data_IF_226968755556
#
_entry.id   IF_226968755556
#
_cell.length_a   1.000
_cell.length_b   1.000
_cell.length_c   1.000
_cell.angle_alpha   90.00
_cell.angle_beta   90.00
_cell.angle_gamma   90.00
#
_symmetry.space_group_name_H-M   'P 1'
#
loop_
_entity.id
_entity.type
_entity.pdbx_description
1 polymer ?
#
# COMPACT_ATOMS: atom_id res chain seq x y z
N UNK A 1 7.95 5.40 9.69
CA UNK A 1 9.39 4.97 9.24
C UNK A 1 9.55 4.32 8.23
N UNK A 2 10.32 4.42 7.20
CA UNK A 2 11.12 3.81 6.25
C UNK A 2 12.44 3.01 6.07
N UNK A 3 12.69 1.70 5.75
CA UNK A 3 13.59 1.25 5.56
C UNK A 3 14.27 0.84 4.41
N UNK A 4 15.85 1.07 4.85
CA UNK A 4 16.71 0.91 3.75
C UNK A 4 17.26 2.33 2.90
N UNK A 5 18.10 2.46 2.68
CA UNK A 5 18.63 3.75 1.54
C UNK A 5 18.75 2.37 0.39
N UNK A 6 18.56 3.16 -1.02
CA UNK A 6 19.07 2.44 -2.50
C UNK A 6 20.02 1.88 -2.38
N UNK A 7 20.08 0.77 -2.62
CA UNK A 7 20.79 0.01 -3.55
C UNK A 7 20.68 -0.52 -5.21
N UNK A 8 20.62 -0.45 -6.23
CA UNK A 8 20.64 -0.43 -7.94
C UNK A 8 21.02 -1.85 -7.68
N UNK A 9 20.37 -3.15 -7.10
CA UNK A 9 20.71 -4.69 -7.43
C UNK A 9 19.69 -5.22 -7.03
N UNK A 10 18.74 -5.16 -7.49
CA UNK A 10 17.16 -6.36 -8.18
C UNK A 10 16.15 -5.88 -8.96
N UNK A 11 15.59 -6.36 -9.48
CA UNK A 11 14.78 -5.98 -10.59
C UNK A 11 13.35 -6.39 -9.71
N UNK A 12 12.00 -5.54 -10.32
CA UNK A 12 10.77 -5.72 -9.63
C UNK A 12 9.95 -5.07 -8.12
N UNK A 13 10.78 -5.43 -7.54
CA UNK A 13 10.44 -5.06 -6.35
C UNK A 13 11.58 -4.74 -5.43
N UNK A 14 11.62 -3.64 -4.35
CA UNK A 14 12.86 -3.92 -3.52
C UNK A 14 12.35 -4.27 -2.03
N UNK A 15 11.97 -6.26 -1.93
CA UNK A 15 11.76 -6.73 -0.57
C UNK A 15 11.81 -5.90 0.55
N UNK A 16 12.86 -5.24 0.38
CA UNK A 16 13.07 -4.61 2.03
C UNK A 16 13.03 -3.35 2.12
N UNK A 17 11.92 -2.11 1.08
CA UNK A 17 11.59 -1.01 1.17
C UNK A 17 10.52 -0.97 1.70
N UNK A 18 10.30 -0.73 2.70
CA UNK A 18 8.59 -0.88 3.24
C UNK A 18 8.77 0.50 3.95
N UNK A 19 7.65 1.04 4.01
CA UNK A 19 6.79 1.77 4.93
C UNK A 19 5.86 1.78 6.22
N UNK A 20 6.53 2.58 7.58
CA UNK A 20 5.75 2.05 8.67
C UNK A 20 5.08 3.20 9.02
N UNK A 21 3.53 4.10 8.43
CA UNK A 21 3.18 4.95 8.51
C UNK A 21 2.71 5.13 10.34
N UNK A 22 2.55 6.64 10.67
CA UNK A 22 2.59 6.39 12.13
C UNK A 22 0.98 6.74 12.39
N UNK A 23 0.82 6.09 13.51
CA UNK A 23 -1.12 5.95 13.99
C UNK A 23 -1.52 6.08 14.85
N UNK A 24 -2.55 6.59 15.86
CA UNK A 24 -3.12 7.51 16.89
C UNK A 24 -2.34 6.25 18.06
N UNK A 25 -1.71 7.33 19.12
CA UNK A 25 -0.70 7.03 19.76
C UNK A 25 0.43 6.60 19.51
N UNK A 26 1.28 6.83 18.53
CA UNK A 26 3.03 7.00 18.13
C UNK A 26 3.53 8.34 18.78
N UNK A 27 4.49 8.21 18.64
CA UNK A 27 5.12 10.03 19.38
C UNK A 27 5.62 10.64 18.17
N UNK A 28 4.93 10.50 16.92
CA UNK A 28 5.22 11.46 16.44
C UNK A 28 4.10 11.21 14.89
N UNK A 29 3.46 11.63 14.59
CA UNK A 29 1.64 11.44 13.96
C UNK A 29 0.59 10.84 14.32
N UNK A 30 -0.26 11.13 14.08
CA UNK A 30 -1.45 10.47 14.65
C UNK A 30 -2.13 11.01 15.50
N UNK A 31 -3.35 11.47 15.27
CA UNK A 31 -3.81 12.26 16.28
C UNK A 31 -5.16 11.51 16.55
N UNK A 32 -5.54 11.22 17.98
CA UNK A 32 -6.76 10.39 18.07
C UNK A 32 -8.11 10.78 17.17
N UNK A 33 -8.61 9.95 16.95
CA UNK A 33 -9.73 10.88 16.18
C UNK A 33 -11.35 10.62 16.91
N UNK A 34 -10.93 9.79 18.20
CA UNK A 34 -12.00 9.56 19.22
C UNK A 34 -11.36 10.20 20.07
N UNK A 35 -12.33 10.31 21.21
CA UNK A 35 -12.13 10.32 22.70
C UNK A 35 -11.98 8.82 23.77
N UNK A 36 -11.74 9.31 24.92
CA UNK A 36 -11.97 7.91 25.78
C UNK A 36 -13.06 7.14 25.85
N UNK A 37 -14.24 8.02 25.56
CA UNK A 37 -15.33 7.44 25.32
C UNK A 37 -15.85 6.76 24.48
N UNK A 38 -15.20 6.86 23.35
CA UNK A 38 -15.07 6.91 21.73
C UNK A 38 -15.93 7.97 20.81
N UNK A 39 -16.29 9.09 21.26
CA UNK A 39 -16.53 9.96 20.92
C UNK A 39 -15.89 10.63 19.70
N UNK A 40 -16.47 10.74 18.32
CA UNK A 40 -15.73 11.47 17.49
C UNK A 40 -15.41 13.59 17.94
N UNK A 41 -13.93 13.17 18.17
CA UNK A 41 -13.63 14.46 17.98
C UNK A 41 -12.82 15.52 17.51
N UNK A 42 -12.57 14.47 16.58
CA UNK A 42 -12.05 15.07 14.84
C UNK A 42 -12.90 14.86 13.33
N UNK A 43 -13.06 16.08 12.86
CA UNK A 43 -13.91 15.85 11.82
C UNK A 43 -13.17 14.87 10.04
N UNK A 44 -12.31 14.49 10.39
CA UNK A 44 -10.96 13.52 9.76
C UNK A 44 -9.67 13.78 9.79
N UNK A 45 -9.00 13.03 8.59
CA UNK A 45 -7.67 13.39 9.20
C UNK A 45 -7.11 13.57 7.81
N UNK A 46 -5.27 13.80 7.66
CA UNK A 46 -5.11 13.86 6.50
C UNK A 46 -3.44 13.26 6.87
N UNK A 47 -2.48 12.91 5.67
CA UNK A 47 -1.67 12.63 5.57
C UNK A 47 -0.47 13.28 4.66
N UNK A 48 0.44 13.82 5.51
CA UNK A 48 1.53 14.40 4.43
C UNK A 48 2.13 13.49 4.51
N UNK A 49 2.41 13.51 2.88
CA UNK A 49 3.56 12.41 2.29
C UNK A 49 4.82 13.26 1.87
N UNK A 50 5.46 12.91 3.37
CA UNK A 50 7.20 12.97 4.09
C UNK A 50 7.73 12.03 4.62
N UNK A 51 8.69 11.73 3.48
CA UNK A 51 9.79 10.80 3.84
C UNK A 51 10.14 10.87 5.26
N UNK A 52 10.65 10.18 6.36
CA UNK A 52 10.77 10.38 7.70
C UNK A 52 11.90 11.55 7.90
N UNK A 53 12.93 11.59 7.22
CA UNK A 53 13.63 12.76 6.66
C UNK A 53 12.83 14.36 7.14
N UNK A 54 11.76 14.72 6.63
CA UNK A 54 10.87 15.44 6.98
C UNK A 54 11.34 16.41 5.18
N UNK A 55 12.00 16.01 4.77
CA UNK A 55 12.31 16.63 3.33
C UNK A 55 11.62 16.22 2.29
N UNK A 56 10.94 17.68 1.74
CA UNK A 56 9.86 17.04 0.83
C UNK A 56 10.74 16.59 -0.82
N UNK A 57 9.77 15.42 -0.95
CA UNK A 57 10.70 14.77 -2.32
C UNK A 57 9.55 14.87 -3.21
N UNK A 58 8.37 15.30 -3.64
CA UNK A 58 7.43 15.61 -4.23
C UNK A 58 6.35 14.52 -4.54
N UNK A 59 6.67 13.36 -3.35
CA UNK A 59 5.68 12.52 -3.49
C UNK A 59 4.18 13.26 -3.28
N UNK A 60 3.14 12.41 -4.78
CA UNK A 60 1.67 12.76 -4.79
C UNK A 60 0.97 11.46 -5.14
N UNK A 61 -0.49 11.37 -5.03
CA UNK A 61 -0.98 10.80 -5.68
C UNK A 61 -1.78 11.18 -6.65
N UNK A 62 -1.86 10.14 -7.76
CA UNK A 62 -2.39 10.62 -8.89
C UNK A 62 -3.64 9.78 -9.09
N UNK A 63 -4.14 8.76 -8.07
CA UNK A 63 -4.81 8.16 -8.38
C UNK A 63 -6.27 8.08 -7.17
N UNK A 64 -7.02 7.56 -7.50
CA UNK A 64 -8.29 7.45 -6.43
C UNK A 64 -8.21 6.54 -5.29
N UNK A 65 -8.31 6.27 -4.14
CA UNK A 65 -7.88 5.66 -3.04
C UNK A 65 -9.47 4.51 -3.25
N UNK A 66 -8.46 3.25 -3.22
CA UNK A 66 -9.93 2.45 -3.05
C UNK A 66 -9.79 1.83 -1.86
N UNK A 67 -11.17 1.70 -1.36
CA UNK A 67 -11.53 1.07 -0.03
C UNK A 67 -11.75 -0.52 -0.29
N UNK A 68 -11.32 -1.25 0.37
CA UNK A 68 -11.07 -3.00 0.15
C UNK A 68 -11.16 -3.37 1.58
N UNK A 69 -12.49 -4.08 1.99
CA UNK A 69 -12.71 -4.52 3.64
C UNK A 69 -12.41 -4.13 4.56
N UNK A 70 -11.62 -3.66 5.37
CA UNK A 70 -10.99 -2.40 6.57
C UNK A 70 -10.27 -1.46 6.18
N UNK A 71 -9.55 -1.78 4.93
CA UNK A 71 -8.62 -0.91 4.90
C UNK A 71 -8.96 0.24 3.81
N UNK A 72 -7.73 1.54 3.54
CA UNK A 72 -7.75 2.11 2.05
C UNK A 72 -6.68 1.82 1.43
N UNK A 73 -6.37 1.50 -0.44
CA UNK A 73 -5.34 1.55 -1.10
C UNK A 73 -4.84 2.55 -1.69
N UNK A 74 -3.71 3.09 -1.33
CA UNK A 74 -3.61 3.95 -2.27
C UNK A 74 -2.07 3.68 -3.13
N UNK A 75 -2.08 4.28 -4.35
CA UNK A 75 -0.78 4.80 -4.51
C UNK A 75 -0.07 6.22 -4.93
N UNK A 76 1.11 6.09 -4.45
CA UNK A 76 1.69 7.32 -4.57
C UNK A 76 2.64 7.30 -5.28
N UNK A 77 3.10 8.01 -6.03
CA UNK A 77 4.87 8.36 -6.50
C UNK A 77 5.28 9.76 -6.68
N UNK A 78 6.57 9.46 -6.69
CA UNK A 78 7.34 10.70 -6.53
C UNK A 78 8.18 11.00 -8.11
N UNK A 79 7.48 11.44 -8.93
CA UNK A 79 8.35 11.83 -9.98
C UNK A 79 9.80 11.79 -9.73
N UNK A 80 11.09 11.61 -11.37
CA UNK A 80 12.27 12.16 -11.02
C UNK A 80 11.95 13.47 -11.29
N UNK A 81 13.46 13.59 -10.79
CA UNK A 81 13.47 15.32 -10.84
C UNK A 81 14.32 15.15 -12.24
N UNK A 82 14.80 14.77 -12.92
CA UNK A 82 15.38 15.02 -14.17
C UNK A 82 14.17 14.78 -14.82
N UNK A 83 13.33 16.07 -15.86
CA UNK A 83 12.33 15.79 -16.41
C UNK A 83 12.36 14.75 -18.03
N UNK A 84 13.71 14.61 -18.22
CA UNK A 84 14.40 13.65 -19.61
C UNK A 84 14.56 12.16 -19.12
N UNK A 85 14.64 11.99 -17.51
CA UNK A 85 14.45 10.31 -17.14
C UNK A 85 13.07 9.71 -17.27
N UNK A 86 12.75 9.04 -17.94
CA UNK A 86 11.34 8.05 -17.75
C UNK A 86 11.94 7.27 -16.11
N UNK A 87 10.41 7.82 -16.02
CA UNK A 87 10.29 7.34 -14.42
C UNK A 87 9.95 7.87 -12.97
N UNK A 88 10.47 7.53 -11.87
CA UNK A 88 10.33 8.02 -10.64
C UNK A 88 9.98 6.22 -9.68
N UNK A 89 9.64 6.47 -8.57
CA UNK A 89 9.50 5.25 -8.07
C UNK A 89 8.22 5.57 -7.25
N UNK A 90 7.34 4.81 -6.19
CA UNK A 90 6.50 4.92 -5.74
C UNK A 90 5.86 4.11 -4.32
N UNK A 91 4.75 4.42 -4.01
CA UNK A 91 4.80 3.33 -2.95
C UNK A 91 2.94 2.82 -3.25
N UNK A 92 2.64 1.54 -2.50
CA UNK A 92 1.56 1.22 -2.37
C UNK A 92 1.35 1.38 -0.60
N UNK A 93 0.61 2.13 -0.46
CA UNK A 93 -0.15 2.28 1.15
C UNK A 93 -1.06 1.56 1.31
N UNK A 94 -1.33 1.38 2.27
CA UNK A 94 -2.39 0.66 3.19
C UNK A 94 -3.01 1.03 4.57
N UNK A 95 -3.96 2.26 4.53
CA UNK A 95 -4.52 2.94 5.39
C UNK A 95 -5.73 2.57 6.69
N UNK A 96 -5.65 3.01 7.61
CA UNK A 96 -7.11 2.98 8.41
C UNK A 96 -7.80 4.07 8.04
N UNK A 97 -9.21 3.87 7.44
CA UNK A 97 -10.36 5.00 6.79
C UNK A 97 -10.85 5.72 8.17
N UNK A 98 -10.47 5.41 9.02
CA UNK A 98 -11.50 5.86 10.46
C UNK A 98 -10.26 7.00 11.13
N UNK A 99 -8.96 6.79 10.87
CA UNK A 99 -7.96 7.33 11.26
C UNK A 99 -6.50 7.78 10.38
N UNK A 100 -6.65 7.13 9.40
CA UNK A 100 -5.36 7.77 8.23
C UNK A 100 -4.61 7.40 8.51
N UNK A 101 -4.31 6.73 9.59
CA UNK A 101 -2.77 6.10 10.02
C UNK A 101 -3.04 4.34 9.49
N UNK A 102 -1.55 3.87 10.58
CA UNK A 102 -1.49 2.65 10.07
C UNK A 102 -2.55 1.20 10.84
N UNK A 103 -2.99 0.28 10.05
CA UNK A 103 -3.60 -0.42 10.42
C UNK A 103 -3.09 -1.64 11.77
N UNK A 104 -3.97 -1.90 12.58
CA UNK A 104 -3.60 -2.59 13.48
C UNK A 104 -3.25 -4.31 13.10
N UNK A 105 -3.78 -4.58 12.07
CA UNK A 105 -3.47 -6.02 11.22
C UNK A 105 -2.25 -5.80 11.12
N UNK A 106 -1.62 -6.66 10.44
CA UNK A 106 -0.51 -7.29 9.25
C UNK A 106 -1.41 -7.37 7.96
N UNK A 107 -1.52 -6.51 6.85
CA UNK A 107 -2.36 -6.68 5.51
C UNK A 107 -1.32 -6.92 4.88
N UNK A 108 -0.07 -6.86 4.83
CA UNK A 108 0.88 -7.63 3.81
C UNK A 108 1.54 -9.28 4.19
N UNK A 109 0.87 -10.09 3.91
CA UNK A 109 0.97 -11.64 4.15
C UNK A 109 2.43 -11.90 4.27
N UNK A 110 3.31 -11.41 3.07
CA UNK A 110 4.51 -11.63 2.45
C UNK A 110 5.83 -10.68 3.56
N UNK A 111 5.03 -9.86 4.33
CA UNK A 111 5.95 -8.55 4.65
C UNK A 111 5.66 -8.60 6.24
N UNK A 112 7.08 -8.61 6.80
CA UNK A 112 7.11 -9.02 7.90
C UNK A 112 7.59 -7.60 8.66
N UNK A 113 6.71 -7.57 10.09
CA UNK A 113 6.50 -6.27 11.04
C UNK A 113 8.24 -5.50 10.98
N UNK A 114 8.32 -4.35 10.89
CA UNK A 114 9.48 -3.41 11.30
C UNK A 114 10.05 -3.18 12.42
N UNK A 115 10.90 -3.89 13.18
CA UNK A 115 11.44 -3.82 14.48
C UNK A 115 11.72 -2.10 14.38
N UNK A 116 11.19 -1.49 14.95
CA UNK A 116 12.16 0.34 15.89
C UNK A 116 12.69 0.04 16.78
N UNK A 117 13.70 0.16 17.26
CA UNK A 117 14.69 0.53 18.39
C UNK A 117 15.09 2.18 18.38
N UNK A 118 14.25 2.66 19.41
CA UNK A 118 14.81 3.93 19.95
C UNK A 118 15.82 3.95 21.21
N UNK A 119 16.85 4.77 21.22
CA UNK A 119 17.70 4.45 22.10
C UNK A 119 17.55 5.25 23.92
N UNK A 120 17.25 4.05 24.35
CA UNK A 120 16.81 4.46 26.11
C UNK A 120 15.36 3.71 25.86
N UNK A 121 15.10 3.23 24.81
CA UNK A 121 13.19 2.38 24.90
C UNK A 121 13.10 0.75 24.71
N UNK A 122 12.26 0.38 25.31
CA UNK A 122 12.42 -0.93 24.30
C UNK A 122 11.86 -0.57 22.64
N UNK A 123 12.97 -1.58 22.17
CA UNK A 123 12.29 -2.07 20.68
C UNK A 123 10.75 -2.61 20.78
N UNK A 124 9.77 -1.70 20.07
CA UNK A 124 8.38 -2.11 19.18
C UNK A 124 8.53 -2.34 17.70
N UNK A 125 7.14 -3.12 17.53
CA UNK A 125 7.49 -3.96 16.33
C UNK A 125 6.11 -2.95 15.51
N UNK A 126 6.34 -2.98 14.54
CA UNK A 126 5.44 -2.06 13.52
C UNK A 126 5.07 -3.09 12.56
N UNK A 127 3.33 -3.08 11.90
CA UNK A 127 3.03 -3.61 10.96
C UNK A 127 3.24 -3.13 9.71
N UNK A 128 3.96 -3.64 8.18
CA UNK A 128 3.95 -2.31 7.25
C UNK A 128 2.78 -1.91 7.08
N UNK A 129 2.72 -1.18 6.16
CA UNK A 129 1.74 0.34 6.17
C UNK A 129 2.03 0.50 4.19
N UNK A 130 3.26 0.42 4.07
CA UNK A 130 3.46 0.51 2.72
C UNK A 130 4.39 -0.43 1.91
N UNK A 131 4.70 -0.74 0.87
CA UNK A 131 5.66 -1.02 0.03
C UNK A 131 6.15 -0.36 -0.91
N UNK A 132 7.43 -0.42 -1.14
CA UNK A 132 8.01 0.38 -1.93
C UNK A 132 8.09 0.02 -3.69
N UNK A 133 7.77 0.83 -4.49
CA UNK A 133 7.80 0.14 -6.10
C UNK A 133 8.80 1.47 -6.81
N UNK A 134 9.39 0.40 -7.60
CA UNK A 134 10.35 1.26 -8.54
C UNK A 134 10.00 1.86 -9.50
N UNK A 135 8.97 1.89 -9.39
CA UNK A 135 8.47 3.15 -10.75
C UNK A 135 7.40 3.95 -10.26
N UNK A 136 6.71 5.05 -11.48
CA UNK A 136 5.35 5.23 -11.37
C UNK A 136 4.61 4.26 -11.27
N UNK A 137 3.20 4.05 -10.05
CA UNK A 137 2.38 3.18 -10.15
C UNK A 137 1.24 3.65 -11.23
N UNK A 138 0.28 2.54 -11.22
CA UNK A 138 -1.11 3.24 -11.03
C UNK A 138 -1.62 2.83 -10.28
N UNK A 139 -3.29 3.01 -10.47
CA UNK A 139 -4.43 2.64 -9.62
C UNK A 139 -3.83 1.42 -8.99
N UNK A 140 -4.25 0.69 -8.37
CA UNK A 140 -4.55 -0.61 -8.02
C UNK A 140 -5.39 -1.42 -7.94
N UNK A 141 -5.75 -2.58 -7.99
CA UNK A 141 -6.83 -3.59 -8.48
C UNK A 141 -6.56 -4.75 -8.00
N UNK A 142 -7.79 -4.60 -6.67
CA UNK A 142 -7.63 -5.18 -5.58
C UNK A 142 -8.38 -6.79 -6.34
N UNK A 143 -7.87 -7.91 -6.27
CA UNK A 143 -8.39 -9.26 -6.86
C UNK A 143 -9.05 -10.03 -5.54
N UNK A 144 -9.57 -11.16 -5.62
CA UNK A 144 -10.11 -11.83 -4.51
C UNK A 144 -9.59 -13.31 -5.33
N UNK A 145 -9.86 -14.31 -4.69
CA UNK A 145 -9.76 -15.81 -5.16
C UNK A 145 -10.09 -16.08 -4.45
N UNK A 146 -11.61 -17.23 -4.49
CA UNK A 146 -12.44 -17.90 -4.12
C UNK A 146 -12.95 -18.95 -4.64
N UNK A 147 -11.93 -19.45 -5.59
CA UNK A 147 -11.53 -21.14 -5.93
C UNK A 147 -11.46 -21.57 -5.18
N UNK A 148 -12.20 -22.99 -4.68
CA UNK A 148 -12.16 -23.95 -3.81
C UNK A 148 -10.72 -24.30 -4.15
N UNK A 149 -10.27 -24.81 -2.52
CA UNK A 149 -9.01 -25.11 -2.32
C UNK A 149 -8.83 -26.62 -3.01
N UNK A 150 -8.03 -26.50 -3.90
CA UNK A 150 -7.55 -27.01 -5.08
C UNK A 150 -7.27 -27.48 -6.29
N UNK A 151 -8.58 -25.89 -7.21
CA UNK A 151 -8.67 -25.57 -8.38
C UNK A 151 -7.57 -24.40 -8.30
N UNK A 152 -6.47 -24.20 -9.04
CA UNK A 152 -5.80 -23.26 -9.70
C UNK A 152 -5.61 -22.08 -9.11
N UNK A 153 -4.51 -21.13 -9.01
CA UNK A 153 -4.19 -19.83 -8.91
C UNK A 153 -4.96 -18.93 -9.77
N UNK A 154 -5.61 -17.78 -9.25
CA UNK A 154 -6.80 -17.09 -9.81
C UNK A 154 -5.27 -15.80 -10.21
N UNK A 155 -4.36 -15.73 -11.63
CA UNK A 155 -4.14 -15.26 -11.71
C UNK A 155 -5.07 -13.76 -12.29
N UNK A 156 -4.72 -12.87 -11.93
CA UNK A 156 -6.01 -11.18 -12.53
C UNK A 156 -4.74 -10.57 -13.30
N UNK A 157 -4.63 -11.39 -14.55
CA UNK A 157 -3.55 -10.78 -15.26
C UNK A 157 -4.17 -10.07 -16.70
N UNK A 158 -4.89 -9.18 -16.80
CA UNK A 158 -6.14 -8.48 -17.58
C UNK A 158 -4.71 -7.95 -18.70
N UNK A 159 -3.99 -8.96 -19.75
CA UNK A 159 -3.17 -8.22 -20.64
C UNK A 159 -3.84 -8.39 -21.95
N UNK A 160 -4.23 -7.14 -22.30
CA UNK A 160 -4.76 -6.94 -24.00
C UNK A 160 -3.33 -7.41 -24.63
N UNK A 161 -3.84 -8.54 -25.32
CA UNK A 161 -3.32 -8.69 -26.49
C UNK A 161 -1.52 -8.28 -27.13
N UNK A 162 -0.95 -9.93 -26.51
CA UNK A 162 0.01 -9.97 -27.68
C UNK A 162 0.91 -11.23 -27.18
N UNK A 163 0.84 -12.06 -28.70
CA UNK A 163 0.63 -13.37 -28.69
C UNK A 163 2.41 -13.53 -28.80
N UNK A 164 3.14 -14.19 -27.95
CA UNK A 164 4.75 -14.67 -28.09
C UNK A 164 5.17 -14.00 -26.25
N UNK A 165 5.67 -14.88 -25.70
CA UNK A 165 6.85 -14.89 -24.22
C UNK A 165 5.94 -14.61 -23.52
N UNK A 166 6.35 -15.62 -22.42
CA UNK A 166 6.01 -15.68 -21.08
C UNK A 166 6.43 -14.23 -20.40
N UNK A 167 5.67 -13.80 -19.52
CA UNK A 167 5.78 -12.93 -18.69
C UNK A 167 7.05 -13.13 -17.98
N UNK A 168 8.64 -12.75 -17.94
CA UNK A 168 8.88 -12.68 -17.02
C UNK A 168 8.42 -11.93 -15.32
N UNK A 169 8.54 -12.85 -14.38
CA UNK A 169 7.93 -12.49 -12.49
C UNK A 169 6.10 -12.78 -12.92
N UNK A 170 6.79 -14.32 -11.57
CA UNK A 170 5.73 -14.80 -11.40
C UNK A 170 4.29 -14.66 -11.33
N UNK A 171 3.57 -15.08 -11.84
CA UNK A 171 1.81 -15.16 -11.91
C UNK A 171 1.29 -14.99 -10.56
N UNK A 172 0.30 -13.51 -10.24
CA UNK A 172 0.00 -13.36 -8.69
C UNK A 172 -1.05 -14.78 -8.55
N UNK A 173 -0.50 -15.31 -7.65
CA UNK A 173 -0.84 -16.45 -7.29
C UNK A 173 -1.41 -16.42 -5.37
N UNK A 174 -2.29 -15.68 -5.68
CA UNK A 174 -3.45 -15.66 -4.39
C UNK A 174 -4.28 -16.68 -3.75
N UNK A 175 -3.98 -17.56 -2.67
CA UNK A 175 -4.05 -18.56 -2.40
C UNK A 175 -5.83 -18.55 -2.50
N UNK A 176 -6.48 -19.84 -2.66
CA UNK A 176 -7.57 -19.99 -2.29
C UNK A 176 -8.42 -19.32 -1.23
N UNK A 177 -9.05 -17.86 -0.99
CA UNK A 177 -9.44 -17.35 -0.06
C UNK A 177 -8.63 -16.01 0.40
N UNK A 178 -7.89 -16.03 -0.39
CA UNK A 178 -7.19 -15.08 0.03
C UNK A 178 -7.71 -13.54 -0.94
N UNK A 179 -7.21 -12.31 -0.61
CA UNK A 179 -7.36 -11.02 -1.49
C UNK A 179 -5.49 -11.24 -1.97
N UNK A 180 -5.88 -10.18 -3.28
CA UNK A 180 -4.40 -9.76 -3.64
C UNK A 180 -4.51 -8.23 -4.04
N UNK A 181 -3.61 -7.43 -4.01
CA UNK A 181 -3.25 -6.23 -5.07
C UNK A 181 -2.45 -5.92 -6.23
N UNK A 182 -2.71 -5.97 -7.28
CA UNK A 182 -2.16 -5.69 -8.24
C UNK A 182 -1.69 -4.37 -8.76
N UNK A 183 -0.93 -4.10 -9.23
CA UNK A 183 -0.33 -2.49 -10.02
C UNK A 183 0.59 -3.08 -10.75
N UNK A 184 -0.11 -2.12 -11.67
CA UNK A 184 0.56 -1.80 -13.20
C UNK A 184 1.97 -0.33 -12.52
N UNK A 185 3.17 -0.84 -13.38
CA UNK A 185 4.53 0.14 -13.27
C UNK A 185 4.35 0.79 -14.79
N UNK A 186 5.09 2.23 -14.99
CA UNK A 186 5.10 2.72 -15.54
C UNK A 186 6.31 2.42 -16.76
N UNK A 187 7.35 1.46 -16.28
CA UNK A 187 8.36 0.36 -16.85
C UNK A 187 7.89 -0.67 -17.69
N UNK A 188 6.23 -1.01 -17.48
CA UNK A 188 5.54 -2.26 -18.02
C UNK A 188 5.49 -3.28 -17.27
N UNK A 189 6.25 -3.10 -16.06
CA UNK A 189 6.26 -4.07 -14.97
C UNK A 189 4.77 -4.66 -14.06
N UNK A 190 4.18 -5.30 -13.53
CA UNK A 190 3.24 -5.77 -12.48
C UNK A 190 3.81 -6.38 -11.68
N UNK A 191 3.35 -5.55 -10.22
CA UNK A 191 3.80 -5.65 -8.65
C UNK A 191 2.10 -6.49 -8.25
N UNK A 192 2.81 -7.56 -7.46
CA UNK A 192 1.22 -8.32 -7.25
C UNK A 192 1.85 -8.80 -5.39
N UNK A 193 0.66 -8.06 -4.55
CA UNK A 193 0.89 -8.01 -2.98
C UNK A 193 0.04 -9.39 -2.54
N UNK A 194 0.03 -9.92 -1.64
CA UNK A 194 -1.02 -10.85 -1.00
C UNK A 194 -1.51 -10.45 -0.03
N UNK A 195 -2.47 -10.08 0.44
CA UNK A 195 -3.37 -9.39 1.31
C UNK A 195 -3.97 -10.62 2.29
N UNK A 196 -3.53 -10.14 3.98
CA UNK A 196 -4.00 -10.69 4.53
C UNK A 196 -5.40 -9.79 5.70
N UNK A 197 -6.77 -9.91 5.11
CA UNK A 197 -7.28 -8.97 5.14
C UNK A 197 -8.47 -9.80 5.34
N UNK A 198 -9.52 -9.69 7.31
CA UNK A 198 -10.74 -10.29 7.58
C UNK A 198 -12.03 -10.26 6.53
N UNK A 199 -12.86 -11.36 6.20
CA UNK A 199 -13.48 -11.62 5.26
C UNK A 199 -14.89 -10.56 5.50
N UNK A 200 -14.87 -9.70 5.44
CA UNK A 200 -15.82 -8.42 5.67
C UNK A 200 -16.27 -7.81 4.72
N UNK A 201 -17.34 -7.93 3.89
CA UNK A 201 -17.48 -7.17 2.47
C UNK A 201 -18.78 -6.09 2.61
N UNK A 202 -18.63 -4.89 2.00
CA UNK A 202 -19.96 -4.09 1.64
C UNK A 202 -19.20 -3.71 0.25
N UNK A 203 -20.72 -3.00 -0.42
CA UNK A 203 -20.02 -2.67 -1.77
C UNK A 203 -19.69 -1.30 -1.44
N UNK A 204 -18.58 -0.44 -1.30
CA UNK A 204 -18.67 0.99 -1.32
C UNK A 204 -18.81 1.77 -2.48
N UNK A 205 -20.06 2.45 -2.49
CA UNK A 205 -20.64 3.29 -3.63
C UNK A 205 -20.41 4.51 -3.12
N UNK A 206 -19.86 5.70 -3.51
CA UNK A 206 -19.68 6.95 -3.45
C UNK A 206 -20.68 7.40 -4.09
N UNK A 207 -21.72 8.15 -3.80
CA UNK A 207 -22.30 9.11 -4.87
C UNK A 207 -21.79 10.47 -3.97
N UNK A 208 -21.49 11.24 -5.13
CA UNK A 208 -21.53 13.18 -4.90
C UNK A 208 -22.46 13.71 -4.60
N UNK A 209 -22.07 14.15 -3.36
CA UNK A 209 -23.36 15.21 -2.63
C UNK A 209 -23.08 16.74 -3.36
N UNK A 210 -23.83 17.04 -4.37
CA UNK A 210 -23.73 18.01 -4.88
C UNK A 210 -24.78 18.72 -4.20
N UNK A 211 -24.16 20.06 -3.15
CA UNK A 211 -24.83 20.56 -2.72
C UNK A 211 -25.19 21.86 -3.28
N UNK A 212 -26.90 21.52 -3.55
CA UNK A 212 -27.82 23.09 -4.85
C UNK A 212 -27.58 24.06 -4.20
#
# INVERSE_FOLDING_TARGET
FETALFTPETTDINPNRVRVISAPGDTSGGAAMTDADGNYVKQGWYLDLLPPTGTQQGERMFYGVQAFSTALFATTAIPADDPCSPGGNGWLLTLDPYTGGRLQDNVFINREPVTVSVEGQPSVNYNVSGVGLLSIPSRPILVRNDAPAGDGSVSGGGSTGGTGGQPLGSPCTTLSGQAGVLIGLANGETVCESLNLPDIFGRLSWRELIND
#
